data_IF_137788613787
#
_entry.id   IF_137788613787
#
_cell.length_a   1.000
_cell.length_b   1.000
_cell.length_c   1.000
_cell.angle_alpha   90.00
_cell.angle_beta   90.00
_cell.angle_gamma   90.00
#
_symmetry.space_group_name_H-M   'P 1'
#
loop_
_entity.id
_entity.type
_entity.pdbx_description
1 polymer ?
#
# COMPACT_ATOMS: atom_id res chain seq x y z
N UNK A 1 3.40 -18.43 -17.85
CA UNK A 1 3.34 -18.72 -16.34
C UNK A 1 2.97 -17.56 -16.04
N UNK A 2 2.03 -17.24 -15.43
CA UNK A 2 1.60 -15.92 -14.85
C UNK A 2 1.88 -14.82 -14.19
N UNK A 3 3.58 -14.49 -14.40
CA UNK A 3 4.08 -13.99 -13.06
C UNK A 3 3.22 -12.23 -13.49
N UNK A 4 3.00 -12.03 -12.16
CA UNK A 4 2.62 -10.03 -11.88
C UNK A 4 4.06 -9.59 -11.68
N UNK A 5 5.22 -9.90 -11.08
CA UNK A 5 6.19 -9.44 -11.20
C UNK A 5 7.62 -10.03 -12.04
N UNK A 6 8.49 -9.53 -12.22
CA UNK A 6 9.86 -9.72 -12.66
C UNK A 6 10.91 -10.04 -11.14
N UNK A 7 10.59 -9.82 -10.39
CA UNK A 7 11.45 -10.21 -9.01
C UNK A 7 9.99 -10.63 -8.15
N UNK A 8 10.12 -11.80 -7.45
CA UNK A 8 9.54 -11.90 -6.23
C UNK A 8 9.69 -11.62 -5.34
N UNK A 9 9.75 -10.44 -4.88
CA UNK A 9 9.66 -9.53 -3.90
C UNK A 9 8.57 -8.80 -3.70
N UNK A 10 8.08 -8.51 -2.52
CA UNK A 10 6.91 -7.69 -2.07
C UNK A 10 7.18 -6.81 -1.02
N UNK A 11 7.66 -5.42 -1.34
CA UNK A 11 8.08 -4.25 -0.32
C UNK A 11 6.84 -4.07 0.50
N UNK A 12 6.96 -4.16 1.96
CA UNK A 12 6.10 -4.17 3.57
C UNK A 12 4.85 -2.89 2.54
N UNK A 13 3.53 -3.14 3.05
CA UNK A 13 3.11 -1.69 3.09
C UNK A 13 3.41 -1.49 4.28
N UNK A 14 3.92 -0.17 4.84
CA UNK A 14 4.60 0.02 6.32
C UNK A 14 3.78 1.82 6.53
N UNK A 15 2.64 1.71 7.28
CA UNK A 15 1.49 2.85 7.79
C UNK A 15 2.89 3.42 8.50
N UNK A 16 2.90 4.98 8.36
CA UNK A 16 3.71 6.00 8.56
C UNK A 16 5.74 6.15 8.48
N UNK A 17 5.87 4.91 7.63
CA UNK A 17 7.42 4.84 6.82
C UNK A 17 7.17 5.11 5.65
N UNK A 18 6.30 5.13 4.92
CA UNK A 18 5.90 4.92 3.34
C UNK A 18 5.00 5.85 2.64
N UNK A 19 5.34 6.23 1.45
CA UNK A 19 4.25 6.43 0.81
C UNK A 19 4.23 6.44 -1.35
N UNK A 20 3.70 6.70 -1.97
CA UNK A 20 3.63 6.60 -3.48
C UNK A 20 5.08 6.45 -4.11
N UNK A 21 5.74 7.49 -3.50
CA UNK A 21 7.50 6.97 -4.62
C UNK A 21 7.74 5.96 -3.96
N UNK A 22 7.83 5.21 -2.90
CA UNK A 22 8.59 3.95 -2.37
C UNK A 22 7.95 2.80 -3.50
N UNK A 23 6.67 3.04 -3.47
CA UNK A 23 5.64 2.22 -4.47
C UNK A 23 6.53 2.26 -5.80
N UNK A 24 6.33 3.15 -6.25
CA UNK A 24 6.81 3.11 -7.40
C UNK A 24 8.22 3.08 -8.51
N UNK A 25 9.14 3.11 -7.04
CA UNK A 25 10.28 2.78 -7.25
C UNK A 25 10.93 1.14 -7.58
N UNK A 26 9.64 0.35 -6.78
CA UNK A 26 10.01 -1.44 -6.10
C UNK A 26 9.19 -1.42 -7.63
N UNK A 27 8.36 -1.07 -8.12
CA UNK A 27 7.60 -1.22 -9.27
C UNK A 27 8.40 -0.85 -10.93
N UNK A 28 9.08 0.05 -10.66
CA UNK A 28 10.12 0.37 -11.69
C UNK A 28 11.32 -0.64 -11.74
N UNK A 29 11.47 -1.42 -10.17
CA UNK A 29 12.72 -1.89 -10.09
C UNK A 29 12.37 -3.68 -10.23
N UNK A 30 11.00 -3.95 -11.07
CA UNK A 30 10.44 -5.27 -11.52
C UNK A 30 10.05 -5.94 -10.04
N UNK A 31 9.64 -5.48 -8.90
CA UNK A 31 9.14 -6.05 -7.71
C UNK A 31 7.83 -5.86 -7.22
N UNK A 32 7.01 -6.14 -6.42
CA UNK A 32 5.86 -5.63 -6.12
C UNK A 32 5.82 -4.52 -5.25
N UNK A 33 5.64 -3.35 -5.10
CA UNK A 33 5.29 -2.24 -4.29
C UNK A 33 3.72 -2.36 -3.95
N UNK A 34 3.93 -1.73 -2.81
CA UNK A 34 2.27 -1.94 -1.96
C UNK A 34 2.45 -0.44 -1.63
N UNK A 35 0.77 -0.01 -0.80
CA UNK A 35 0.66 1.52 -0.43
C UNK A 35 -0.01 0.87 1.13
N UNK A 36 -0.16 1.83 2.36
CA UNK A 36 -0.38 1.33 3.35
C UNK A 36 -1.65 1.91 3.35
N UNK A 37 -2.97 1.30 3.35
CA UNK A 37 -3.93 2.26 3.65
C UNK A 37 -5.08 2.79 4.61
N UNK A 38 -4.58 1.68 5.54
CA UNK A 38 -5.35 1.71 7.00
C UNK A 38 -5.35 3.23 7.93
N UNK A 39 -4.56 4.18 7.32
CA UNK A 39 -4.78 5.32 7.92
C UNK A 39 -5.23 6.57 7.28
N UNK A 40 -5.29 5.94 5.83
CA UNK A 40 -5.61 7.01 4.63
C UNK A 40 -6.91 7.67 4.96
N UNK A 41 -7.45 8.56 4.39
CA UNK A 41 -8.81 9.08 3.95
C UNK A 41 -9.23 8.44 2.60
N UNK A 42 -10.15 7.76 2.10
CA UNK A 42 -10.75 7.77 0.61
C UNK A 42 -9.71 8.78 -0.75
N UNK A 43 -10.28 9.82 -0.12
CA UNK A 43 -9.72 10.78 -1.19
C UNK A 43 -8.19 10.82 -0.91
N UNK A 44 -7.54 10.69 0.19
CA UNK A 44 -6.15 10.59 0.06
C UNK A 44 -5.35 9.66 -0.68
N UNK A 45 -6.27 8.47 -0.49
CA UNK A 45 -6.11 7.12 -1.08
C UNK A 45 -6.26 7.33 -2.54
N UNK A 46 -7.43 8.09 -3.29
CA UNK A 46 -7.53 8.03 -4.29
C UNK A 46 -6.21 8.68 -5.44
N UNK A 47 -5.90 10.07 -4.38
CA UNK A 47 -4.35 10.81 -4.83
C UNK A 47 -3.34 10.00 -4.80
N UNK A 48 -3.31 9.29 -4.11
CA UNK A 48 -2.14 8.76 -4.08
C UNK A 48 -2.37 7.28 -5.24
N UNK A 49 -3.42 6.94 -5.65
CA UNK A 49 -3.19 5.74 -6.48
C UNK A 49 -3.16 6.06 -7.96
N UNK A 50 -3.51 7.43 -8.13
CA UNK A 50 -3.72 8.21 -9.08
C UNK A 50 -2.35 8.53 -9.63
N UNK A 51 -1.53 8.85 -8.36
CA UNK A 51 -0.04 9.55 -9.09
C UNK A 51 0.76 8.15 -9.46
N UNK A 52 0.70 7.01 -8.06
CA UNK A 52 1.31 5.74 -9.11
C UNK A 52 0.92 5.45 -10.50
N UNK A 53 -0.19 5.89 -10.74
CA UNK A 53 -0.96 5.16 -12.03
C UNK A 53 -0.82 5.50 -12.94
N UNK A 54 0.13 7.09 -13.09
CA UNK A 54 0.53 8.17 -13.57
C UNK A 54 1.89 7.58 -13.79
N UNK A 55 2.74 7.01 -13.02
CA UNK A 55 4.28 6.84 -13.10
C UNK A 55 4.46 5.69 -13.44
N UNK A 56 3.53 4.14 -13.06
CA UNK A 56 3.59 2.80 -13.55
C UNK A 56 2.67 2.57 -14.27
N UNK A 57 2.90 1.41 -15.07
CA UNK A 57 2.22 0.71 -15.74
C UNK A 57 2.07 -1.11 -15.02
N UNK A 58 3.42 -0.94 -13.87
CA UNK A 58 3.18 -2.18 -13.40
C UNK A 58 2.38 -2.33 -12.31
N UNK A 59 2.06 -3.88 -11.84
CA UNK A 59 0.67 -3.90 -10.89
C UNK A 59 1.69 -3.52 -9.20
N UNK A 60 0.65 -3.04 -8.41
CA UNK A 60 1.13 -2.90 -6.79
C UNK A 60 0.00 -3.26 -6.97
N UNK A 61 0.42 -3.23 -5.09
CA UNK A 61 -1.08 -4.17 -4.12
C UNK A 61 -1.05 -2.65 -3.08
N UNK A 62 -2.08 -2.94 -2.31
CA UNK A 62 -3.32 -1.81 -2.07
C UNK A 62 -3.53 -2.43 -0.59
N UNK A 63 -3.18 -2.08 0.81
CA UNK A 63 -3.57 -2.90 2.20
C UNK A 63 -4.19 -2.21 3.40
N UNK A 64 -4.85 -2.92 3.85
CA UNK A 64 -6.19 -2.55 4.11
C UNK A 64 -5.83 -3.54 5.89
N UNK A 65 -5.98 -2.69 7.00
CA UNK A 65 -6.70 -3.00 8.20
C UNK A 65 -8.22 -3.86 7.63
N UNK A 66 -8.17 -5.32 8.37
CA UNK A 66 -9.67 -5.78 8.28
C UNK A 66 -9.87 -6.76 10.09
N UNK A 67 -9.24 -5.81 11.13
CA UNK A 67 -9.65 -6.61 11.82
C UNK A 67 -10.94 -6.60 12.57
N UNK A 68 -11.40 -6.95 13.35
CA UNK A 68 -12.77 -6.60 14.32
C UNK A 68 -12.45 -5.40 15.29
N UNK A 69 -12.98 -4.41 15.51
CA UNK A 69 -12.90 -3.50 16.36
C UNK A 69 -12.94 -3.49 17.69
N UNK A 70 -11.69 -3.19 18.63
CA UNK A 70 -12.20 -3.57 19.87
C UNK A 70 -13.02 -3.46 20.33
N UNK A 71 -13.89 -3.86 21.46
CA UNK A 71 -14.90 -3.23 22.71
C UNK A 71 -14.32 -1.90 23.23
N UNK A 72 -14.65 -1.04 23.52
CA UNK A 72 -14.27 0.41 24.36
C UNK A 72 -14.43 -0.28 25.39
N UNK A 73 -13.73 -0.35 26.36
CA UNK A 73 -13.39 -0.62 27.76
C UNK A 73 -12.79 0.63 28.63
N UNK A 74 -13.67 1.17 29.88
CA UNK A 74 -13.50 2.28 30.10
C UNK A 74 -12.77 2.13 31.41
N UNK A 75 -12.04 0.98 31.50
CA UNK A 75 -11.20 0.60 32.52
C UNK A 75 -9.90 0.57 32.11
N UNK A 76 -9.75 0.68 30.54
CA UNK A 76 -8.27 1.16 30.06
C UNK A 76 -7.80 2.07 29.21
N UNK A 77 -8.53 3.07 29.94
CA UNK A 77 -8.00 4.46 29.13
C UNK A 77 -7.37 5.18 30.61
#
# INVERSE_FOLDING_TARGET
MWSLTQIPVVQAPMAGSQGPKLCIAVCEAGGLGSIPCAMLTPDILREQIAEIRAATKASFNVNFFAHTPPTPDASRE
#
